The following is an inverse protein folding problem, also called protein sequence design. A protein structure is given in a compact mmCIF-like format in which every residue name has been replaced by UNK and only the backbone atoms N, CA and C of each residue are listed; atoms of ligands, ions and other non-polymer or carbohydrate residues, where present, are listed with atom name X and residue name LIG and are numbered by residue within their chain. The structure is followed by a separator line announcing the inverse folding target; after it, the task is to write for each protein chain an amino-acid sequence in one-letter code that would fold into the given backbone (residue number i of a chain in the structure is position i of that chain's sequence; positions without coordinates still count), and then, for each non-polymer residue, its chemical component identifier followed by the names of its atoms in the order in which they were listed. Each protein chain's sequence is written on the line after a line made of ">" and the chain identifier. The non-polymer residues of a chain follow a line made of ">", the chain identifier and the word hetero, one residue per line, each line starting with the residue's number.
data_IF_817538261065
#
_entry.id   IF_817538261065
#
_cell.length_a   1.000
_cell.length_b   1.000
_cell.length_c   1.000
_cell.angle_alpha   90.00
_cell.angle_beta   90.00
_cell.angle_gamma   90.00
#
_symmetry.space_group_name_H-M   'P 1'
#
loop_
_entity.id
_entity.type
_entity.pdbx_description
1 polymer ?
#
# COMPACT_ATOMS: atom_id res chain seq x y z
N UNK A 1 74.13 7.33 44.50
CA UNK A 1 74.08 8.45 43.23
C UNK A 1 72.45 8.04 42.71
N UNK A 2 72.01 8.80 42.30
CA UNK A 2 70.74 9.09 41.87
C UNK A 2 70.50 8.69 40.74
N UNK A 3 69.16 7.87 40.24
CA UNK A 3 68.14 8.55 39.22
C UNK A 3 66.87 7.03 38.99
N UNK A 4 65.52 6.99 39.19
CA UNK A 4 64.33 6.61 39.03
C UNK A 4 64.57 6.84 37.63
N UNK A 5 63.47 5.84 37.01
CA UNK A 5 62.55 5.98 36.00
C UNK A 5 61.70 4.83 35.81
N UNK A 6 60.70 5.60 36.32
CA UNK A 6 59.03 4.86 35.92
C UNK A 6 58.81 5.06 34.35
N UNK A 7 58.14 4.24 33.93
CA UNK A 7 57.35 4.46 32.81
C UNK A 7 56.43 3.66 32.93
N UNK A 8 54.98 4.77 33.04
CA UNK A 8 53.91 4.54 33.09
C UNK A 8 53.39 4.20 31.19
N UNK A 9 52.72 2.75 30.69
CA UNK A 9 51.54 2.65 29.42
C UNK A 9 50.91 1.77 30.12
N UNK A 10 49.60 2.61 30.82
CA UNK A 10 48.65 2.98 30.21
C UNK A 10 47.96 2.09 29.63
N UNK A 11 46.82 1.80 29.97
CA UNK A 11 45.33 1.35 29.40
C UNK A 11 45.30 0.86 28.29
N UNK A 12 45.85 -0.29 28.45
CA UNK A 12 45.03 -1.10 26.81
C UNK A 12 43.98 -1.86 28.27
N UNK A 13 42.92 -1.86 28.00
CA UNK A 13 41.11 -2.36 28.75
C UNK A 13 40.42 -1.16 28.70
N UNK A 14 38.97 -0.80 27.68
CA UNK A 14 38.50 -0.01 27.93
C UNK A 14 38.04 0.74 26.80
N UNK A 15 38.72 -0.02 25.29
CA UNK A 15 37.09 0.73 24.22
C UNK A 15 36.04 -0.30 24.73
N UNK A 16 35.13 -0.03 25.72
CA UNK A 16 34.00 -0.09 25.69
C UNK A 16 33.27 0.47 23.96
N UNK A 17 33.35 -0.59 23.08
CA UNK A 17 32.62 -0.03 22.16
C UNK A 17 31.23 -0.15 22.85
N UNK A 18 30.68 1.20 22.83
CA UNK A 18 29.26 2.10 23.05
C UNK A 18 28.00 0.92 22.11
N UNK A 19 27.87 -0.33 22.86
CA UNK A 19 26.82 -0.84 21.58
C UNK A 19 25.79 0.56 21.61
N UNK A 20 26.31 0.91 20.03
CA UNK A 20 25.00 1.97 20.03
C UNK A 20 24.02 1.22 19.81
N UNK A 21 22.51 1.35 20.42
CA UNK A 21 21.24 0.38 20.69
C UNK A 21 20.53 0.49 19.23
N UNK A 22 20.96 -0.71 18.62
CA UNK A 22 20.51 -1.26 17.31
C UNK A 22 18.98 -0.06 17.07
N UNK A 23 18.99 0.73 16.60
CA UNK A 23 18.36 2.04 16.10
C UNK A 23 17.20 1.21 14.92
N UNK A 24 16.06 0.55 15.25
CA UNK A 24 15.32 0.17 14.38
C UNK A 24 15.18 0.89 13.47
N UNK A 25 15.91 0.59 12.11
CA UNK A 25 16.30 1.17 11.20
C UNK A 25 14.66 1.84 10.51
N UNK A 26 14.50 2.80 10.55
CA UNK A 26 13.24 3.93 9.77
C UNK A 26 13.62 3.38 8.39
N UNK A 27 12.39 3.48 7.72
CA UNK A 27 12.24 3.73 6.07
C UNK A 27 12.37 4.86 5.41
N UNK A 28 13.14 5.29 4.30
CA UNK A 28 13.37 6.27 3.96
C UNK A 28 12.15 7.07 4.13
N UNK A 29 12.33 8.36 4.05
CA UNK A 29 11.18 9.13 4.59
C UNK A 29 10.40 9.38 3.00
N UNK A 30 10.70 8.61 1.74
CA UNK A 30 9.74 9.02 0.64
C UNK A 30 8.75 7.59 0.83
N UNK A 31 9.52 6.50 1.35
CA UNK A 31 8.44 5.12 1.44
C UNK A 31 7.64 5.47 2.48
N UNK A 32 8.21 6.49 3.46
CA UNK A 32 6.79 6.90 4.45
C UNK A 32 5.76 7.70 4.40
N UNK A 33 6.32 8.67 3.18
CA UNK A 33 5.36 9.42 2.49
C UNK A 33 4.21 8.41 1.63
N UNK A 34 4.84 7.96 0.50
CA UNK A 34 4.24 7.26 -0.25
C UNK A 34 3.30 6.18 0.40
N UNK A 35 3.68 5.34 1.60
CA UNK A 35 2.49 4.47 2.50
C UNK A 35 1.54 5.30 3.26
N UNK A 36 2.20 6.28 3.48
CA UNK A 36 0.78 7.14 4.46
C UNK A 36 -0.20 7.47 3.28
N UNK A 37 0.09 8.35 2.12
CA UNK A 37 -0.62 8.75 1.18
C UNK A 37 -1.22 7.96 0.56
N UNK A 38 -0.99 6.78 0.52
CA UNK A 38 -1.93 5.34 -0.58
C UNK A 38 -2.48 4.85 0.71
N UNK A 39 -2.18 4.48 1.86
CA UNK A 39 -2.86 4.07 3.17
C UNK A 39 -4.52 4.58 3.38
N UNK A 40 -4.17 6.54 3.59
CA UNK A 40 -5.66 6.93 3.63
C UNK A 40 -6.30 7.67 2.20
N UNK A 41 -5.74 7.08 0.93
CA UNK A 41 -6.36 6.89 -0.36
C UNK A 41 -7.04 5.60 -0.13
N UNK A 42 -6.32 4.73 -0.03
CA UNK A 42 -7.49 3.35 0.17
C UNK A 42 -8.55 3.46 0.80
N UNK A 43 -8.59 3.89 1.85
CA UNK A 43 -9.06 4.05 3.52
C UNK A 43 -10.56 5.10 2.72
N UNK A 44 -10.52 5.64 2.31
CA UNK A 44 -11.68 6.90 1.64
C UNK A 44 -11.90 5.91 0.18
N UNK A 45 -11.21 5.61 -0.51
CA UNK A 45 -11.89 4.60 -1.56
C UNK A 45 -12.37 3.51 -1.49
N UNK A 46 -12.07 3.21 -0.31
CA UNK A 46 -12.78 1.69 0.62
C UNK A 46 -14.25 2.62 1.07
N UNK A 47 -14.39 3.39 1.62
CA UNK A 47 -15.92 4.54 2.41
C UNK A 47 -16.39 4.49 1.54
N UNK A 48 -15.58 5.25 -0.12
CA UNK A 48 -16.75 5.38 -1.13
C UNK A 48 -17.88 4.22 -1.92
N UNK A 49 -17.02 3.24 -2.16
CA UNK A 49 -17.12 2.15 -2.48
C UNK A 49 -18.25 1.42 -2.01
N UNK A 50 -18.55 1.23 -0.52
CA UNK A 50 -19.26 0.92 0.30
C UNK A 50 -20.31 1.66 0.58
N UNK A 51 -20.14 3.03 0.34
CA UNK A 51 -21.56 3.88 0.57
C UNK A 51 -22.27 4.12 -0.39
N UNK A 52 -22.06 3.85 -1.69
CA UNK A 52 -22.29 4.33 -3.26
C UNK A 52 -23.55 3.46 -2.91
N UNK A 53 -23.98 2.01 -2.89
CA UNK A 53 -25.57 1.53 -2.57
C UNK A 53 -26.67 2.18 -2.15
N UNK A 54 -25.66 3.14 -0.85
CA UNK A 54 -26.62 3.48 0.34
C UNK A 54 -27.38 5.08 -0.08
N UNK A 55 -26.38 5.70 -1.33
CA UNK A 55 -26.70 6.84 -1.45
C UNK A 55 -27.71 6.82 -2.74
N UNK A 56 -28.51 8.10 -2.36
CA UNK A 56 -29.39 8.79 -3.81
C UNK A 56 -29.35 8.49 -5.12
N UNK A 57 -30.12 7.98 -5.97
CA UNK A 57 -29.63 7.91 -7.13
C UNK A 57 -28.78 8.86 -7.95
N UNK A 58 -28.70 10.06 -7.46
CA UNK A 58 -28.29 11.32 -8.05
C UNK A 58 -26.74 11.51 -7.78
N UNK A 59 -26.69 11.27 -6.52
CA UNK A 59 -25.13 10.89 -6.09
C UNK A 59 -24.31 9.82 -6.16
N UNK A 60 -24.75 8.65 -6.85
CA UNK A 60 -24.23 7.27 -6.73
C UNK A 60 -23.21 7.62 -7.88
N UNK A 61 -23.42 8.68 -8.96
CA UNK A 61 -22.76 8.53 -9.98
C UNK A 61 -21.25 9.15 -9.82
N UNK A 62 -21.75 10.88 -9.43
CA UNK A 62 -20.27 11.31 -8.91
C UNK A 62 -19.24 10.82 -7.98
N UNK A 63 -20.01 9.99 -6.72
CA UNK A 63 -19.39 9.18 -6.15
C UNK A 63 -18.48 7.76 -6.79
N UNK A 64 -19.41 7.66 -7.57
CA UNK A 64 -18.04 6.36 -8.53
C UNK A 64 -17.25 6.90 -9.03
N UNK A 65 -17.86 8.33 -9.25
CA UNK A 65 -16.41 8.45 -10.55
C UNK A 65 -15.36 9.34 -9.69
N UNK A 66 -15.57 9.73 -8.57
CA UNK A 66 -14.24 10.15 -7.45
C UNK A 66 -13.92 8.50 -7.17
N UNK A 67 -14.49 7.79 -6.62
CA UNK A 67 -13.69 6.38 -6.40
C UNK A 67 -12.93 5.89 -7.90
N UNK A 68 -13.30 6.20 -8.31
CA UNK A 68 -12.56 5.60 -9.47
C UNK A 68 -11.41 6.38 -9.91
N UNK A 69 -11.64 7.91 -9.89
CA UNK A 69 -10.51 8.95 -10.09
C UNK A 69 -9.41 8.32 -8.87
N UNK A 70 -9.88 8.24 -7.24
CA UNK A 70 -8.90 8.19 -6.62
C UNK A 70 -8.28 6.84 -7.06
N UNK A 71 -9.17 5.10 -7.31
CA UNK A 71 -8.09 4.48 -7.37
C UNK A 71 -7.09 4.09 -8.60
N UNK A 72 -7.45 4.99 -10.04
CA UNK A 72 -6.30 5.63 -10.77
C UNK A 72 -5.09 5.80 -10.33
N UNK A 73 -5.26 6.86 -8.92
CA UNK A 73 -4.10 7.43 -8.55
C UNK A 73 -3.39 6.64 -7.51
N UNK A 74 -4.18 5.56 -7.13
CA UNK A 74 -3.55 4.69 -6.00
C UNK A 74 -2.68 3.59 -6.94
N UNK A 75 -3.04 3.73 -8.14
CA UNK A 75 -2.09 2.67 -8.68
C UNK A 75 -1.20 3.27 -9.34
N UNK A 76 -1.11 4.25 -9.83
CA UNK A 76 0.12 4.83 -9.96
C UNK A 76 0.93 5.21 -9.06
N UNK A 77 0.54 5.57 -7.84
CA UNK A 77 1.55 5.92 -6.36
C UNK A 77 1.83 4.17 -5.99
N UNK A 78 0.92 3.55 -6.41
CA UNK A 78 1.91 2.17 -5.86
C UNK A 78 2.65 1.55 -6.69
N UNK A 79 2.38 1.38 -8.18
CA UNK A 79 3.43 1.46 -8.94
C UNK A 79 5.01 2.35 -8.45
N UNK A 80 4.76 3.29 -8.53
CA UNK A 80 6.06 3.97 -7.33
C UNK A 80 6.40 3.30 -6.61
N UNK A 81 5.79 3.39 -5.26
CA UNK A 81 6.20 2.18 -4.20
C UNK A 81 7.06 1.16 -4.47
N UNK A 82 6.54 0.13 -5.41
CA UNK A 82 6.79 -0.65 -5.74
C UNK A 82 8.24 -0.92 -6.40
N UNK A 83 8.58 0.49 -7.25
CA UNK A 83 10.06 0.79 -8.28
C UNK A 83 10.58 1.42 -7.24
N UNK A 84 10.92 2.48 -5.89
CA UNK A 84 11.03 2.67 -4.69
C UNK A 84 11.49 1.38 -3.88
N UNK A 85 10.60 0.57 -4.15
CA UNK A 85 11.15 -0.48 -3.28
C UNK A 85 11.97 -1.93 -3.53
N UNK A 86 12.42 -1.90 -5.27
CA UNK A 86 13.14 -2.32 -5.79
C UNK A 86 14.50 -1.81 -5.63
N UNK A 87 14.38 -0.42 -5.43
CA UNK A 87 16.12 0.05 -5.54
C UNK A 87 16.28 0.61 -4.11
N UNK A 88 15.59 0.55 -3.02
CA UNK A 88 15.69 0.89 -1.46
C UNK A 88 15.36 -0.26 -0.74
N UNK A 89 16.50 -0.96 0.08
CA UNK A 89 16.13 -2.28 0.72
C UNK A 89 15.60 -1.63 1.83
N UNK A 90 14.04 -2.73 2.44
CA UNK A 90 13.58 -1.92 3.58
C UNK A 90 14.07 -2.76 4.67
N UNK A 91 14.25 -1.76 6.02
CA UNK A 91 15.02 -2.46 7.34
C UNK A 91 14.61 -3.36 7.21
N UNK A 92 15.57 -4.73 8.13
CA UNK A 92 15.53 -6.03 8.42
C UNK A 92 13.91 -6.17 9.33
N UNK A 93 13.06 -6.90 9.27
CA UNK A 93 12.34 -7.59 10.21
C UNK A 93 13.07 -7.57 12.10
N UNK A 94 12.87 -7.10 13.06
CA UNK A 94 13.77 -7.42 14.05
C UNK A 94 13.93 -9.34 14.49
N UNK A 95 14.73 -9.42 14.78
CA UNK A 95 15.15 -11.33 15.04
C UNK A 95 13.94 -11.85 16.11
N UNK A 96 13.87 -10.68 16.79
CA UNK A 96 12.51 -11.30 17.93
C UNK A 96 11.15 -11.95 17.34
N UNK A 97 10.74 -10.55 16.29
CA UNK A 97 9.71 -12.00 15.99
C UNK A 97 9.86 -13.44 15.95
N UNK A 98 8.45 -14.28 15.86
CA UNK A 98 8.64 -15.67 15.65
C UNK A 98 8.73 -15.47 13.90
N UNK A 99 9.55 -16.87 13.92
CA UNK A 99 9.48 -16.79 12.01
C UNK A 99 7.68 -17.16 11.04
N UNK A 100 7.07 -17.79 11.85
CA UNK A 100 5.68 -17.42 11.12
C UNK A 100 5.14 -15.66 11.54
N UNK A 101 5.70 -15.32 12.13
CA UNK A 101 4.81 -13.78 12.12
C UNK A 101 5.52 -12.76 11.30
N UNK A 102 7.35 -13.27 10.81
CA UNK A 102 7.86 -12.20 9.74
C UNK A 102 7.23 -13.16 8.42
N UNK A 103 7.14 -14.40 8.19
CA UNK A 103 6.56 -14.87 6.80
C UNK A 103 4.93 -14.20 6.67
N UNK A 104 4.15 -14.24 7.47
CA UNK A 104 2.84 -13.51 7.80
C UNK A 104 3.05 -11.94 7.08
N UNK A 105 3.86 -11.30 7.72
CA UNK A 105 4.11 -10.18 7.18
C UNK A 105 4.41 -9.71 5.65
N UNK A 106 5.45 -10.67 5.47
CA UNK A 106 5.88 -10.96 4.12
C UNK A 106 5.09 -11.15 3.03
N UNK A 107 4.24 -12.01 3.03
CA UNK A 107 3.13 -12.78 2.98
C UNK A 107 1.99 -11.83 2.71
N UNK A 108 1.66 -11.19 3.86
CA UNK A 108 0.56 -9.79 3.59
C UNK A 108 0.95 -8.84 3.19
N UNK A 109 2.31 -7.98 2.91
CA UNK A 109 2.97 -7.16 2.20
C UNK A 109 2.68 -7.54 0.46
N UNK A 110 3.20 -8.94 0.67
CA UNK A 110 3.03 -9.05 -1.38
C UNK A 110 1.73 -9.38 -1.86
N UNK A 111 0.87 -9.60 -0.74
CA UNK A 111 -0.72 -9.94 -1.60
C UNK A 111 -1.35 -8.18 -0.94
N UNK A 112 -1.03 -7.39 -0.33
CA UNK A 112 -1.20 -6.00 -0.86
C UNK A 112 -0.71 -5.50 -1.70
N UNK A 113 0.37 -5.17 -2.05
CA UNK A 113 0.84 -5.25 -3.36
C UNK A 113 0.19 -5.51 -4.38
N UNK A 114 -0.08 -6.60 -4.28
CA UNK A 114 -0.64 -7.73 -5.77
C UNK A 114 -2.35 -6.48 -5.86
N UNK A 115 -2.73 -6.39 -4.56
CA UNK A 115 -4.37 -6.14 -4.16
C UNK A 115 -4.11 -4.52 -4.64
N UNK A 116 -3.44 -3.75 -4.46
CA UNK A 116 -3.11 -2.23 -5.16
C UNK A 116 -3.36 -2.03 -6.13
N UNK A 117 -2.65 -3.37 -6.76
CA UNK A 117 -2.37 -2.99 -8.39
C UNK A 117 -3.59 -3.50 -9.10
N UNK A 118 -4.17 -4.95 -8.91
CA UNK A 118 -4.75 -5.43 -9.40
C UNK A 118 -6.49 -5.00 -9.45
N UNK A 119 -6.54 -4.22 -8.31
CA UNK A 119 -8.07 -3.58 -8.06
C UNK A 119 -8.38 -2.37 -8.52
N UNK A 120 -7.25 -1.66 -8.81
CA UNK A 120 -7.07 -0.32 -9.96
C UNK A 120 -7.90 -0.76 -11.21
N UNK A 121 -6.86 -1.86 -11.77
CA UNK A 121 -6.92 -2.37 -12.94
C UNK A 121 -8.22 -3.22 -13.30
N UNK A 122 -8.68 -4.38 -12.76
CA UNK A 122 -9.85 -4.54 -12.54
C UNK A 122 -11.39 -3.47 -12.91
N UNK A 123 -10.94 -2.86 -12.16
CA UNK A 123 -12.26 -1.75 -11.83
C UNK A 123 -11.98 -0.69 -13.49
N UNK A 124 -10.81 -0.36 -13.43
CA UNK A 124 -10.42 0.01 -14.89
C UNK A 124 -10.98 -0.56 -16.23
N UNK A 125 -11.06 -2.03 -15.65
CA UNK A 125 -11.44 -3.08 -17.13
C UNK A 125 -13.30 -2.65 -16.97
N UNK A 126 -13.33 -3.10 -15.86
CA UNK A 126 -14.99 -3.01 -15.99
C UNK A 126 -15.90 -1.95 -16.33
N UNK A 127 -14.56 -0.68 -16.25
CA UNK A 127 -15.35 0.14 -16.78
C UNK A 127 -15.18 0.64 -18.36
N UNK A 128 -14.13 -0.09 -18.64
CA UNK A 128 -13.49 -0.30 -19.94
C UNK A 128 -14.76 -0.99 -20.75
N UNK A 129 -15.23 -2.00 -20.21
CA UNK A 129 -16.25 -3.08 -20.89
C UNK A 129 -18.11 -2.50 -20.58
N UNK A 130 -18.53 -1.09 -19.84
CA UNK A 130 -18.85 -0.62 -19.47
C UNK A 130 -20.04 -0.03 -21.25
N UNK A 131 -21.16 -0.92 -21.19
CA UNK A 131 -21.89 -0.77 -22.56
C UNK A 131 -21.95 0.94 -22.97
N UNK A 132 -22.08 2.02 -21.89
CA UNK A 132 -23.05 3.64 -22.50
C UNK A 132 -21.44 4.09 -21.96
N UNK A 133 -19.74 3.30 -22.12
CA UNK A 133 -18.51 4.01 -22.03
C UNK A 133 -18.16 4.63 -23.34
N UNK A 134 -18.53 4.42 -24.36
CA UNK A 134 -18.74 5.33 -25.45
C UNK A 134 -19.26 6.89 -25.64
N UNK A 135 -20.47 6.71 -24.98
CA UNK A 135 -20.83 7.96 -24.82
C UNK A 135 -20.51 9.00 -23.68
N UNK A 136 -19.84 8.27 -22.56
CA UNK A 136 -20.12 9.22 -21.13
C UNK A 136 -18.42 8.72 -21.00
N UNK A 137 -16.94 9.64 -21.51
CA UNK A 137 -15.97 9.94 -21.04
C UNK A 137 -15.41 9.64 -19.53
N UNK A 138 -14.42 9.07 -20.10
CA UNK A 138 -14.14 9.03 -18.41
C UNK A 138 -12.80 10.07 -18.16
N UNK A 139 -13.38 10.48 -16.37
CA UNK A 139 -12.31 12.23 -16.12
C UNK A 139 -11.47 11.73 -15.18
N UNK A 140 -10.76 11.80 -14.61
CA UNK A 140 -9.67 12.17 -13.47
C UNK A 140 -10.34 13.64 -12.25
N UNK A 141 -11.34 13.22 -11.76
CA UNK A 141 -11.99 13.87 -10.54
C UNK A 141 -12.51 15.10 -11.51
N UNK A 142 -13.03 14.78 -12.31
CA UNK A 142 -14.13 15.39 -13.27
C UNK A 142 -13.44 16.64 -13.85
N UNK A 143 -11.73 16.52 -14.45
CA UNK A 143 -11.11 17.98 -14.89
C UNK A 143 -9.93 17.12 -15.99
N UNK A 144 -9.22 16.32 -15.80
CA UNK A 144 -8.33 15.65 -16.92
C UNK A 144 -8.92 14.64 -17.30
N UNK A 145 -9.27 14.16 -18.76
CA UNK A 145 -9.67 13.37 -19.47
C UNK A 145 -8.79 12.29 -19.90
N UNK A 146 -9.49 10.62 -19.14
CA UNK A 146 -8.42 9.45 -18.34
C UNK A 146 -9.07 8.22 -19.81
N UNK A 147 -8.10 7.82 -20.90
CA UNK A 147 -8.45 6.62 -21.78
C UNK A 147 -8.87 5.49 -20.73
N UNK A 148 -9.76 4.82 -21.43
CA UNK A 148 -10.04 3.80 -21.39
C UNK A 148 -9.06 2.68 -22.11
N UNK A 149 -9.02 1.41 -21.81
CA UNK A 149 -8.56 0.49 -22.63
C UNK A 149 -9.39 -0.11 -23.98
N UNK A 150 -8.72 0.86 -25.01
CA UNK A 150 -8.82 0.14 -26.25
C UNK A 150 -9.54 -0.80 -26.61
N UNK A 151 -8.22 -1.90 -26.54
CA UNK A 151 -8.80 -3.49 -26.84
C UNK A 151 -9.87 -3.82 -26.39
N UNK A 152 -10.61 -3.76 -24.48
CA UNK A 152 -11.93 -3.55 -24.98
C UNK A 152 -13.02 -2.53 -25.22
N UNK A 153 -12.71 -1.59 -25.39
CA UNK A 153 -13.63 -0.79 -25.71
C UNK A 153 -14.13 -1.10 -27.43
N UNK A 154 -13.54 -1.66 -28.21
CA UNK A 154 -13.48 -1.63 -29.40
C UNK A 154 -14.12 -3.53 -29.70
N UNK A 155 -14.29 -3.93 -28.23
CA UNK A 155 -14.49 -5.28 -28.80
C UNK A 155 -16.09 -5.37 -29.17
N UNK A 156 -16.75 -6.17 -29.56
CA UNK A 156 -18.49 -6.66 -29.95
C UNK A 156 -19.44 -6.78 -29.00
N UNK A 157 -20.34 -5.90 -28.97
CA UNK A 157 -20.98 -5.33 -27.49
C UNK A 157 -21.68 -6.54 -27.25
N UNK A 158 -21.84 -7.73 -27.76
CA UNK A 158 -22.48 -9.07 -27.43
C UNK A 158 -21.24 -9.34 -26.35
N UNK A 159 -20.06 -9.47 -26.53
CA UNK A 159 -18.90 -9.86 -25.55
C UNK A 159 -18.32 -8.92 -24.84
N UNK A 160 -18.94 -7.58 -24.71
CA UNK A 160 -18.61 -6.79 -23.63
C UNK A 160 -19.85 -6.38 -22.59
N UNK A 161 -20.77 -7.07 -22.45
CA UNK A 161 -21.73 -6.99 -21.81
C UNK A 161 -21.12 -8.11 -20.72
N UNK A 162 -21.00 -9.36 -20.60
CA UNK A 162 -20.35 -10.48 -20.09
C UNK A 162 -19.22 -10.13 -19.39
N UNK A 163 -18.41 -9.78 -20.50
CA UNK A 163 -17.46 -9.18 -19.82
C UNK A 163 -17.58 -8.03 -18.41
N UNK A 164 -18.03 -7.23 -19.06
CA UNK A 164 -18.57 -6.18 -17.62
C UNK A 164 -18.88 -6.64 -16.65
N UNK A 165 -19.89 -7.60 -16.22
CA UNK A 165 -20.28 -8.32 -15.41
C UNK A 165 -19.15 -9.32 -14.48
N UNK A 166 -18.21 -10.11 -15.64
CA UNK A 166 -17.01 -10.55 -14.77
C UNK A 166 -16.30 -9.42 -13.85
N UNK A 167 -15.97 -8.91 -14.67
CA UNK A 167 -14.83 -7.65 -13.95
C UNK A 167 -15.10 -7.28 -12.90
N UNK A 168 -17.11 -6.89 -13.32
CA UNK A 168 -16.88 -6.38 -11.50
C UNK A 168 -17.39 -6.97 -10.93
N UNK A 169 -17.39 -8.38 -10.96
CA UNK A 169 -17.51 -9.24 -9.88
C UNK A 169 -16.09 -10.05 -9.33
N UNK A 170 -15.05 -9.52 -10.40
CA UNK A 170 -13.62 -9.64 -10.14
C UNK A 170 -13.00 -8.74 -9.37
N UNK A 171 -13.99 -7.58 -9.12
CA UNK A 171 -13.40 -6.14 -8.70
C UNK A 171 -14.13 -6.20 -7.30
N UNK A 172 -15.25 -6.74 -7.18
CA UNK A 172 -16.01 -7.03 -5.82
C UNK A 172 -15.18 -8.30 -4.94
N UNK A 173 -15.10 -8.78 -5.44
CA UNK A 173 -13.96 -10.04 -4.65
C UNK A 173 -12.78 -9.52 -4.18
N UNK A 174 -11.82 -8.70 -5.13
CA UNK A 174 -10.82 -8.67 -5.18
C UNK A 174 -10.87 -7.42 -3.24
N UNK A 175 -12.25 -6.92 -3.75
CA UNK A 175 -12.44 -5.81 -2.49
C UNK A 175 -12.43 -6.34 -1.24
N UNK A 176 -13.43 -7.40 -1.00
CA UNK A 176 -13.80 -8.13 0.03
C UNK A 176 -11.93 -8.65 0.60
N UNK A 177 -11.43 -9.10 -0.50
CA UNK A 177 -10.21 -9.50 -0.55
C UNK A 177 -9.01 -8.74 0.36
N UNK A 178 -9.18 -7.61 -0.46
CA UNK A 178 -8.45 -6.37 0.58
C UNK A 178 -9.23 -5.88 1.80
N UNK A 179 -10.08 -5.50 2.38
CA UNK A 179 -11.06 -5.59 3.86
C UNK A 179 -10.85 -6.30 4.29
N UNK A 180 -10.68 -7.81 4.08
CA UNK A 180 -9.70 -8.43 5.27
C UNK A 180 -8.55 -8.20 5.28
N UNK A 181 -7.59 -8.49 4.40
CA UNK A 181 -6.23 -7.89 4.65
C UNK A 181 -5.78 -6.66 4.64
N UNK A 182 -6.56 -5.56 4.63
CA UNK A 182 -6.19 -4.38 5.19
C UNK A 182 -6.51 -4.57 6.97
N UNK A 183 -7.77 -5.06 7.19
CA UNK A 183 -8.03 -5.32 8.57
C UNK A 183 -6.93 -5.93 9.19
N UNK A 184 -6.44 -7.07 9.02
CA UNK A 184 -5.34 -7.92 9.72
C UNK A 184 -3.89 -7.07 9.55
N UNK A 185 -3.84 -6.52 8.58
CA UNK A 185 -2.54 -5.77 8.38
C UNK A 185 -2.26 -4.50 9.65
N UNK A 186 -3.31 -4.13 9.64
CA UNK A 186 -3.85 -2.55 10.71
C UNK A 186 -3.94 -3.58 12.42
N UNK A 187 -4.69 -4.34 12.05
CA UNK A 187 -4.38 -5.14 13.46
C UNK A 187 -3.05 -5.89 13.75
N UNK A 188 -2.43 -6.59 12.86
CA UNK A 188 -0.73 -6.51 12.93
C UNK A 188 -0.06 -5.22 13.84
N UNK A 189 -0.38 -4.67 12.81
CA UNK A 189 0.83 -3.08 13.14
C UNK A 189 0.39 -2.97 14.84
N UNK A 190 -0.89 -2.74 15.11
CA UNK A 190 -1.68 -2.33 16.43
C UNK A 190 -1.28 -3.33 17.33
N UNK A 191 -1.37 -4.73 17.15
CA UNK A 191 -1.00 -5.76 18.25
C UNK A 191 0.32 -5.25 18.51
N UNK A 192 1.29 -5.61 17.82
CA UNK A 192 2.67 -5.05 18.29
C UNK A 192 3.09 -3.61 18.51
N UNK A 193 2.32 -2.34 18.48
CA UNK A 193 2.58 -1.44 19.42
C UNK A 193 1.93 -1.93 20.57
N UNK A 194 0.91 -2.42 21.07
CA UNK A 194 0.03 -1.93 21.94
C UNK A 194 0.24 -3.41 22.75
N UNK A 195 0.18 -4.37 22.63
CA UNK A 195 0.30 -5.44 23.45
C UNK A 195 2.11 -6.61 23.45
N UNK A 196 2.90 -6.20 22.53
CA UNK A 196 4.39 -6.54 22.23
C UNK A 196 5.32 -5.61 22.35
N UNK A 197 4.77 -4.11 22.31
CA UNK A 197 5.64 -3.34 23.43
C UNK A 197 6.02 -2.92 22.01
N UNK A 198 6.41 -3.34 20.88
CA UNK A 198 7.40 -3.36 19.99
C UNK A 198 7.25 -2.79 19.01
N UNK A 199 7.53 -1.28 18.77
CA UNK A 199 6.75 -0.32 17.52
C UNK A 199 7.62 -0.60 16.28
N UNK A 200 6.61 -1.43 15.67
CA UNK A 200 6.86 -1.30 14.50
C UNK A 200 6.12 -0.05 13.30
N UNK A 201 5.50 0.79 13.90
CA UNK A 201 4.60 1.91 13.45
C UNK A 201 5.78 2.99 13.37
N UNK A 202 6.29 3.53 14.33
CA UNK A 202 7.72 4.05 14.58
C UNK A 202 8.59 4.23 13.38
N UNK A 203 8.92 3.08 12.81
CA UNK A 203 9.73 2.92 11.71
C UNK A 203 9.03 3.36 10.37
N UNK A 204 7.92 3.32 9.92
CA UNK A 204 7.21 4.61 9.00
C UNK A 204 6.70 5.93 9.58
N UNK A 205 6.60 6.15 10.57
CA UNK A 205 6.83 7.45 10.93
C UNK A 205 7.57 8.90 10.15
N UNK A 206 7.01 9.87 9.78
CA UNK A 206 8.13 10.63 8.95
C UNK A 206 8.88 11.25 9.84
#
# INVERSE_FOLDING_TARGET
>A
MNTSTTSRTAARDGIEALSTPAHASRYTRTAMILHWLIAVLIIVNVVLGLSADSLPDDWVRPVIDTHKSIGITVLGLALLRVLWRTSHRPPPLPREFPSWERLAAHVAHFLLYFLMIALPLSGWMHDSAWKAAATHPMHLFGVIPFPRIGLIMNLDPAVKEPLHDRFGMLHTYLGYALYALLAMHIGGALKHELLDRHSVIKRMVP
#
